data_IF_980121325238
#
_entry.id   IF_980121325238
#
_cell.length_a   1.000
_cell.length_b   1.000
_cell.length_c   1.000
_cell.angle_alpha   90.00
_cell.angle_beta   90.00
_cell.angle_gamma   90.00
#
_symmetry.space_group_name_H-M   'P 1'
#
loop_
_entity.id
_entity.type
_entity.pdbx_description
1 polymer ?
#
# COMPACT_ATOMS: atom_id res chain seq x y z
N UNK A 1 -24.79 47.74 31.19
CA UNK A 1 -23.94 46.92 31.04
C UNK A 1 -24.29 45.48 30.51
N UNK A 2 -25.58 45.03 30.87
CA UNK A 2 -25.49 43.46 30.35
C UNK A 2 -25.99 43.47 29.13
N UNK A 3 -26.73 44.84 28.19
CA UNK A 3 -27.10 44.32 26.93
C UNK A 3 -25.91 44.56 25.95
N UNK A 4 -25.07 45.33 26.45
CA UNK A 4 -23.74 45.83 25.59
C UNK A 4 -22.54 44.42 25.42
N UNK A 5 -22.90 43.36 26.69
CA UNK A 5 -21.45 42.29 26.97
C UNK A 5 -22.91 41.40 26.09
N UNK A 6 -23.75 41.13 25.93
CA UNK A 6 -24.83 40.39 24.86
C UNK A 6 -24.56 40.69 23.31
N UNK A 7 -24.25 41.41 23.25
CA UNK A 7 -24.41 42.42 21.47
C UNK A 7 -22.51 42.60 21.28
N UNK A 8 -21.91 42.46 22.47
CA UNK A 8 -20.46 41.93 21.83
C UNK A 8 -20.57 40.56 21.81
N UNK A 9 -20.74 39.72 22.56
CA UNK A 9 -20.74 38.36 22.69
C UNK A 9 -21.31 37.89 21.05
N UNK A 10 -22.55 38.17 20.61
CA UNK A 10 -22.92 37.87 19.40
C UNK A 10 -22.34 38.12 18.06
N UNK A 11 -21.49 39.54 18.29
CA UNK A 11 -20.60 39.70 16.82
C UNK A 11 -19.41 39.14 17.19
N UNK A 12 -18.73 38.71 17.86
CA UNK A 12 -17.59 37.75 18.11
C UNK A 12 -18.33 36.07 17.65
N UNK A 13 -19.36 35.75 17.75
CA UNK A 13 -19.71 34.37 16.87
C UNK A 13 -20.58 34.35 15.41
N UNK A 14 -19.84 35.48 15.51
CA UNK A 14 -20.29 35.73 13.58
C UNK A 14 -18.53 36.22 12.64
N UNK A 15 -17.65 36.00 13.53
CA UNK A 15 -16.50 35.88 12.73
C UNK A 15 -15.60 34.98 12.81
N UNK A 16 -16.49 33.14 13.26
CA UNK A 16 -16.53 32.17 12.99
C UNK A 16 -15.93 31.47 12.07
N UNK A 17 -16.58 31.77 10.76
CA UNK A 17 -16.69 31.34 9.59
C UNK A 17 -15.63 31.82 8.34
N UNK A 18 -14.68 32.40 8.83
CA UNK A 18 -13.99 32.57 7.65
C UNK A 18 -12.48 31.95 7.56
N UNK A 19 -13.09 30.05 7.81
CA UNK A 19 -12.27 29.59 6.87
C UNK A 19 -12.14 29.33 5.78
N UNK A 20 -11.47 30.17 4.72
CA UNK A 20 -11.56 29.37 3.40
C UNK A 20 -10.45 28.15 3.19
N UNK A 21 -10.91 27.44 2.61
CA UNK A 21 -10.24 25.88 2.66
C UNK A 21 -8.50 26.54 1.88
N UNK A 22 -7.90 26.35 1.91
CA UNK A 22 -6.79 26.78 1.21
C UNK A 22 -6.65 26.18 -0.31
N UNK A 23 -6.36 27.19 -0.90
CA UNK A 23 -6.19 26.35 -2.59
C UNK A 23 -4.86 26.03 -2.93
N UNK A 24 -4.29 25.04 -3.00
CA UNK A 24 -2.93 24.24 -2.72
C UNK A 24 -3.00 24.13 -4.63
N UNK A 25 -1.81 25.36 -5.25
CA UNK A 25 -1.85 25.42 -6.21
C UNK A 25 -0.40 25.25 -7.40
N UNK A 26 -0.36 23.81 -7.63
CA UNK A 26 0.87 22.87 -8.01
C UNK A 26 1.23 23.05 -9.19
N UNK A 27 1.94 23.96 -9.22
CA UNK A 27 2.61 24.82 -10.64
C UNK A 27 3.94 23.79 -10.45
N UNK A 28 3.63 22.61 -11.59
CA UNK A 28 4.87 21.33 -11.82
C UNK A 28 4.72 21.51 -13.52
N UNK A 29 6.28 21.24 -14.18
CA UNK A 29 6.62 20.55 -15.70
C UNK A 29 5.30 19.40 -15.77
N UNK A 30 4.62 19.69 -17.24
CA UNK A 30 4.05 18.61 -17.84
C UNK A 30 4.30 17.38 -18.06
N UNK A 31 6.03 17.45 -18.02
CA UNK A 31 6.88 15.99 -18.46
C UNK A 31 6.49 15.31 -16.58
N UNK A 32 6.56 15.62 -15.60
CA UNK A 32 6.23 15.32 -14.51
C UNK A 32 5.13 14.29 -14.72
N UNK A 33 3.38 15.25 -14.86
CA UNK A 33 2.41 14.45 -15.32
C UNK A 33 2.70 13.12 -16.10
N UNK A 34 3.47 13.17 -17.65
CA UNK A 34 3.59 11.83 -17.99
C UNK A 34 4.82 11.16 -17.56
N UNK A 35 5.57 11.30 -16.58
CA UNK A 35 5.92 10.51 -16.04
C UNK A 35 5.19 9.63 -14.56
N UNK A 36 4.23 10.28 -14.22
CA UNK A 36 3.36 9.73 -13.34
C UNK A 36 2.65 8.59 -14.01
N UNK A 37 2.16 9.22 -15.10
CA UNK A 37 1.17 8.47 -16.10
C UNK A 37 1.84 7.44 -16.65
N UNK A 38 3.04 7.33 -17.02
CA UNK A 38 3.91 5.87 -17.43
C UNK A 38 3.98 5.29 -16.34
N UNK A 39 4.33 5.53 -14.91
CA UNK A 39 4.84 5.06 -13.68
C UNK A 39 3.10 4.42 -13.41
N UNK A 40 2.09 4.73 -13.38
CA UNK A 40 1.09 4.20 -13.02
C UNK A 40 0.82 3.16 -14.25
N UNK A 41 0.90 2.94 -15.62
CA UNK A 41 1.15 1.89 -16.64
C UNK A 41 1.50 0.57 -16.56
N UNK A 42 2.75 0.93 -15.79
CA UNK A 42 3.85 -0.16 -15.48
C UNK A 42 3.72 -0.64 -14.38
N UNK A 43 3.12 -0.08 -13.24
CA UNK A 43 2.84 -0.66 -12.09
C UNK A 43 1.20 -1.39 -12.35
N UNK A 44 0.17 -0.71 -13.15
CA UNK A 44 -0.53 -1.71 -13.51
C UNK A 44 -0.38 -3.19 -14.22
N UNK A 45 0.39 -3.02 -14.79
CA UNK A 45 1.09 -4.43 -15.45
C UNK A 45 1.68 -5.42 -14.53
N UNK A 46 2.30 -4.86 -13.96
CA UNK A 46 3.10 -5.07 -12.88
C UNK A 46 2.77 -4.68 -11.55
N UNK A 47 2.24 -5.52 -10.22
CA UNK A 47 2.41 -4.78 -9.10
C UNK A 47 2.95 -5.53 -8.29
N UNK A 48 4.21 -6.32 -8.73
CA UNK A 48 5.23 -6.67 -7.97
C UNK A 48 6.49 -5.45 -7.52
N UNK A 49 7.44 -5.19 -6.58
CA UNK A 49 8.71 -4.95 -6.42
C UNK A 49 9.77 -5.58 -6.04
N UNK A 50 11.41 -4.99 -6.47
CA UNK A 50 11.99 -5.76 -5.81
C UNK A 50 12.26 -5.41 -4.49
N UNK A 51 12.22 -7.35 -3.92
CA UNK A 51 12.35 -6.90 -2.20
C UNK A 51 12.79 -8.21 -1.54
N UNK A 52 12.49 -8.83 -0.93
CA UNK A 52 13.44 -9.50 -0.07
C UNK A 52 12.17 -10.97 0.33
N UNK A 53 12.69 -12.13 0.32
CA UNK A 53 11.62 -13.09 1.28
C UNK A 53 12.29 -14.54 1.79
N UNK A 54 11.74 -14.90 3.01
CA UNK A 54 12.19 -16.04 3.84
C UNK A 54 12.24 -17.11 3.24
N UNK A 55 12.96 -18.44 2.34
CA UNK A 55 12.94 -19.23 1.82
C UNK A 55 12.98 -20.26 3.24
N UNK A 56 11.59 -21.22 3.03
CA UNK A 56 11.57 -22.40 4.36
C UNK A 56 11.72 -23.69 4.00
N UNK A 57 11.16 -23.68 2.75
CA UNK A 57 10.93 -24.98 2.27
C UNK A 57 11.80 -25.53 0.84
N UNK A 58 12.61 -26.34 -0.06
CA UNK A 58 12.66 -26.83 -1.01
C UNK A 58 12.88 -27.97 -1.22
N UNK A 59 12.68 -28.89 -2.07
CA UNK A 59 12.74 -30.40 -2.50
C UNK A 59 11.69 -30.55 -4.08
N UNK A 60 12.41 -31.56 -4.51
CA UNK A 60 12.37 -31.89 -5.88
C UNK A 60 11.79 -33.59 -5.76
N UNK A 61 10.79 -34.10 -6.78
CA UNK A 61 10.73 -35.30 -7.18
C UNK A 61 8.66 -35.27 -7.27
N UNK A 62 8.53 -36.38 -7.54
CA UNK A 62 6.98 -36.67 -7.71
C UNK A 62 6.33 -36.13 -6.06
N UNK A 63 6.85 -36.68 -5.27
CA UNK A 63 6.04 -36.49 -4.19
C UNK A 63 6.27 -34.59 -3.77
N UNK A 64 7.48 -33.77 -4.20
CA UNK A 64 7.48 -32.78 -3.89
C UNK A 64 6.23 -32.16 -3.57
N UNK A 65 5.49 -31.92 -4.47
CA UNK A 65 4.43 -30.78 -4.86
C UNK A 65 3.03 -31.22 -3.06
N UNK A 66 3.12 -32.44 -3.06
CA UNK A 66 2.02 -33.02 -1.96
C UNK A 66 2.96 -32.40 -0.27
N UNK A 67 4.58 -32.67 -0.30
CA UNK A 67 5.48 -32.03 0.36
C UNK A 67 4.61 -30.80 0.84
N UNK A 68 5.10 -29.87 -0.01
CA UNK A 68 5.06 -28.45 -0.08
C UNK A 68 3.76 -28.18 -0.09
N UNK A 69 2.68 -28.63 -0.10
CA UNK A 69 1.12 -28.52 0.35
C UNK A 69 0.81 -28.71 2.01
N UNK A 70 1.52 -29.95 2.80
CA UNK A 70 1.55 -29.90 3.88
C UNK A 70 2.03 -28.99 4.71
N UNK A 71 3.23 -28.52 4.37
CA UNK A 71 4.29 -27.29 4.97
C UNK A 71 3.77 -26.35 5.11
N UNK A 72 2.98 -25.42 3.79
CA UNK A 72 2.46 -24.48 3.54
C UNK A 72 1.54 -24.88 4.64
N UNK A 73 0.24 -26.04 4.30
CA UNK A 73 -0.56 -25.70 5.48
C UNK A 73 -0.32 -25.72 7.25
N UNK A 74 0.97 -26.12 7.18
CA UNK A 74 1.18 -26.33 9.07
C UNK A 74 1.97 -24.94 8.86
N UNK A 75 2.40 -24.16 8.11
CA UNK A 75 2.82 -22.74 8.30
C UNK A 75 2.00 -22.25 8.81
N UNK A 76 0.91 -21.37 7.29
CA UNK A 76 -0.25 -21.49 7.63
C UNK A 76 -0.77 -21.15 9.21
N UNK A 77 -1.06 -22.94 10.11
CA UNK A 77 -1.80 -22.46 11.11
C UNK A 77 -0.69 -22.06 12.21
N UNK A 78 0.36 -22.20 11.77
CA UNK A 78 1.00 -21.39 12.78
C UNK A 78 1.47 -19.86 12.66
N UNK A 79 1.47 -19.19 11.76
CA UNK A 79 1.70 -17.54 11.41
C UNK A 79 0.71 -17.53 10.06
N UNK A 80 -0.37 -16.95 10.77
CA UNK A 80 -1.92 -16.83 9.81
C UNK A 80 -1.73 -15.56 9.15
N UNK A 81 -0.83 -14.27 9.75
CA UNK A 81 -0.50 -13.16 9.38
C UNK A 81 0.27 -12.93 8.33
N UNK A 82 0.99 -14.13 7.89
CA UNK A 82 2.19 -13.79 7.52
C UNK A 82 1.95 -14.75 5.83
N UNK A 83 2.25 -14.07 5.09
CA UNK A 83 2.01 -14.45 3.65
C UNK A 83 3.19 -15.96 2.92
N UNK A 84 2.57 -16.86 2.44
CA UNK A 84 2.90 -17.68 1.76
C UNK A 84 2.63 -18.25 0.76
N UNK A 85 3.82 -18.40 -0.15
CA UNK A 85 4.25 -18.47 -1.70
C UNK A 85 5.14 -19.86 -2.12
N UNK A 86 4.04 -20.84 -2.97
CA UNK A 86 4.48 -21.76 -3.92
C UNK A 86 5.28 -21.42 -4.97
N UNK A 87 6.39 -21.55 -5.08
CA UNK A 87 7.30 -21.32 -6.19
C UNK A 87 7.99 -22.54 -6.96
N UNK A 88 7.57 -22.68 -8.04
CA UNK A 88 8.25 -23.80 -8.38
C UNK A 88 9.48 -23.10 -9.50
N UNK A 89 10.93 -23.69 -9.71
CA UNK A 89 11.54 -23.51 -10.49
C UNK A 89 12.52 -24.88 -9.99
N UNK A 90 12.22 -25.38 -12.14
CA UNK A 90 12.55 -27.12 -12.24
C UNK A 90 13.82 -26.60 -11.28
N UNK A 91 13.92 -28.15 -11.04
CA UNK A 91 13.51 -29.37 -10.75
C UNK A 91 12.72 -29.15 -9.20
N UNK A 92 12.70 -27.56 -8.67
CA UNK A 92 12.75 -27.57 -7.23
C UNK A 92 11.10 -26.89 -6.80
N UNK A 93 10.39 -27.50 -5.83
CA UNK A 93 9.21 -26.88 -5.58
C UNK A 93 10.09 -26.36 -3.73
N UNK A 94 9.88 -24.86 -3.88
CA UNK A 94 9.98 -23.89 -3.04
C UNK A 94 9.14 -22.88 -2.52
N UNK A 95 9.00 -23.05 -0.97
CA UNK A 95 8.17 -22.29 -0.09
C UNK A 95 8.75 -21.03 -0.11
N UNK A 96 8.64 -19.62 -0.17
CA UNK A 96 9.28 -18.31 -0.05
C UNK A 96 7.79 -18.09 1.06
N UNK A 97 8.58 -16.99 2.04
CA UNK A 97 7.04 -16.52 3.02
C UNK A 97 7.74 -15.52 3.38
N UNK A 98 6.98 -14.11 3.34
CA UNK A 98 6.75 -12.74 3.52
C UNK A 98 6.90 -12.15 2.53
N UNK A 99 6.61 -10.50 2.78
CA UNK A 99 7.27 -9.66 1.87
C UNK A 99 7.62 -8.78 1.97
N UNK A 100 9.25 -8.54 2.40
CA UNK A 100 10.03 -7.66 2.76
C UNK A 100 10.77 -6.74 2.00
N UNK A 101 10.39 -5.39 2.15
CA UNK A 101 10.67 -4.01 0.92
C UNK A 101 12.35 -4.03 1.80
N UNK A 102 12.89 -4.28 3.13
CA UNK A 102 14.58 -4.07 3.32
C UNK A 102 14.87 -5.63 3.66
N UNK A 103 16.33 -5.71 3.30
CA UNK A 103 16.68 -7.15 3.96
C UNK A 103 16.94 -7.09 5.53
N UNK A 104 16.81 -6.00 6.43
CA UNK A 104 16.61 -5.38 7.45
C UNK A 104 15.17 -5.86 8.26
N UNK A 105 14.05 -5.73 7.44
CA UNK A 105 12.88 -6.40 7.65
C UNK A 105 12.82 -7.79 7.70
N UNK A 106 13.43 -8.59 6.74
CA UNK A 106 13.30 -10.11 6.22
C UNK A 106 14.46 -10.67 7.26
N UNK A 107 15.60 -9.71 7.86
CA UNK A 107 16.18 -10.44 8.90
C UNK A 107 15.99 -10.69 10.67
N UNK A 108 15.17 -9.43 10.74
CA UNK A 108 14.00 -9.07 11.89
C UNK A 108 13.10 -10.60 11.79
N UNK A 109 12.01 -10.57 10.55
CA UNK A 109 11.27 -11.89 10.76
C UNK A 109 12.22 -13.25 10.74
N UNK A 110 13.55 -13.59 10.19
CA UNK A 110 14.09 -14.43 9.85
C UNK A 110 14.51 -15.12 11.34
N UNK A 111 14.85 -14.55 12.29
CA UNK A 111 15.14 -14.50 13.63
C UNK A 111 14.16 -15.85 14.42
N UNK A 112 13.28 -15.01 13.80
CA UNK A 112 11.82 -15.62 14.52
C UNK A 112 11.39 -17.50 13.55
N UNK A 113 11.80 -17.18 12.58
CA UNK A 113 11.19 -18.37 11.87
C UNK A 113 12.34 -19.16 12.04
N UNK A 114 13.61 -18.55 12.06
CA UNK A 114 14.77 -19.97 11.98
C UNK A 114 14.96 -20.33 13.49
N UNK A 115 13.72 -20.31 14.30
CA UNK A 115 14.01 -21.60 15.55
C UNK A 115 13.18 -22.52 15.15
N UNK A 116 11.67 -22.57 14.37
CA UNK A 116 11.32 -23.60 14.19
C UNK A 116 11.85 -24.19 12.49
N UNK A 117 12.35 -22.97 11.83
CA UNK A 117 12.71 -23.70 10.12
C UNK A 117 14.42 -23.41 10.05
N UNK A 118 15.11 -24.81 10.36
CA UNK A 118 16.68 -24.50 10.59
C UNK A 118 16.94 -24.34 9.40
N UNK A 119 16.83 -24.59 8.13
CA UNK A 119 17.05 -24.33 6.63
C UNK A 119 17.11 -23.26 6.17
N UNK A 120 16.28 -22.44 6.85
CA UNK A 120 15.30 -21.53 6.10
C UNK A 120 16.57 -20.14 5.86
N UNK A 121 16.32 -19.76 4.62
CA UNK A 121 17.02 -18.24 4.41
C UNK A 121 16.78 -17.13 3.47
N UNK A 122 17.31 -16.20 3.62
CA UNK A 122 16.67 -15.01 3.21
C UNK A 122 16.94 -14.97 1.82
N UNK A 123 16.09 -14.12 0.81
CA UNK A 123 16.51 -14.82 -0.51
C UNK A 123 15.91 -13.51 -0.94
N UNK A 124 16.67 -12.53 -2.25
CA UNK A 124 16.08 -11.79 -2.71
C UNK A 124 14.98 -12.38 -4.33
N UNK A 125 13.98 -11.36 -3.96
CA UNK A 125 12.60 -11.86 -4.76
C UNK A 125 11.70 -10.72 -5.02
N UNK A 126 11.04 -10.74 -6.21
CA UNK A 126 9.62 -10.10 -6.30
C UNK A 126 8.46 -10.43 -5.30
N UNK A 127 8.51 -9.09 -4.89
CA UNK A 127 7.16 -9.48 -3.92
C UNK A 127 6.19 -8.60 -4.07
N UNK A 128 4.94 -8.95 -3.82
CA UNK A 128 3.88 -8.01 -2.99
C UNK A 128 4.01 -6.60 -2.58
N UNK A 129 3.33 -5.23 -3.29
CA UNK A 129 3.29 -4.24 -2.55
C UNK A 129 2.91 -4.77 -0.96
N UNK A 130 3.86 -4.38 0.16
CA UNK A 130 3.32 -4.72 1.44
C UNK A 130 2.10 -3.90 1.82
N UNK A 131 0.91 -4.48 2.35
CA UNK A 131 -0.21 -3.22 2.50
C UNK A 131 0.16 -1.79 3.40
N UNK A 132 0.30 -1.14 2.89
CA UNK A 132 0.72 0.56 3.78
C UNK A 132 0.11 0.98 4.82
N UNK A 133 0.00 0.66 5.67
CA UNK A 133 -1.46 0.91 7.00
C UNK A 133 -1.98 2.21 7.04
N UNK A 134 -0.75 2.90 6.03
CA UNK A 134 -1.42 4.60 5.85
C UNK A 134 -1.68 4.67 4.76
N UNK A 135 -2.07 3.96 3.71
CA UNK A 135 -3.01 3.93 2.44
C UNK A 135 -4.06 3.39 2.70
N UNK A 136 -4.96 3.69 4.28
CA UNK A 136 -6.08 3.44 3.76
C UNK A 136 -6.74 3.14 2.06
N UNK A 137 -7.49 2.58 1.74
CA UNK A 137 -8.30 2.43 0.26
C UNK A 137 -9.30 3.73 0.08
N UNK A 138 -9.73 3.86 0.91
CA UNK A 138 -10.42 4.58 1.60
C UNK A 138 -10.60 6.00 1.75
N UNK A 139 -9.21 6.41 2.53
CA UNK A 139 -8.76 8.12 2.12
C UNK A 139 -8.49 8.43 0.72
N UNK A 140 -8.32 7.49 -0.15
CA UNK A 140 -7.80 8.06 -1.52
C UNK A 140 -8.59 7.60 -2.24
N UNK A 141 -9.89 6.92 -2.38
CA UNK A 141 -10.93 7.00 -2.70
C UNK A 141 -11.85 8.86 -2.95
N UNK A 142 -11.80 8.96 -1.36
CA UNK A 142 -12.57 10.11 -1.14
C UNK A 142 -11.53 11.31 -1.70
N UNK A 143 -10.38 11.63 -1.11
CA UNK A 143 -9.44 12.26 -1.99
C UNK A 143 -9.60 12.64 -3.27
N UNK A 144 -9.59 11.33 -4.26
CA UNK A 144 -9.72 11.57 -5.78
C UNK A 144 -11.13 11.95 -6.10
N UNK A 145 -12.63 11.14 -5.01
CA UNK A 145 -14.16 11.63 -5.76
C UNK A 145 -14.11 13.11 -5.54
N UNK A 146 -13.32 13.58 -4.18
CA UNK A 146 -13.35 15.15 -3.97
C UNK A 146 -12.82 16.01 -5.43
N UNK A 147 -11.39 15.75 -5.89
CA UNK A 147 -11.28 16.83 -7.24
C UNK A 147 -11.53 16.27 -7.88
N UNK A 148 -11.63 14.89 -8.73
CA UNK A 148 -12.78 14.80 -9.94
C UNK A 148 -13.86 15.64 -9.76
N UNK A 149 -14.83 15.58 -8.43
CA UNK A 149 -16.21 16.53 -8.74
C UNK A 149 -15.82 17.74 -8.61
N UNK A 150 -14.74 18.58 -8.13
CA UNK A 150 -14.48 19.92 -8.47
C UNK A 150 -13.69 20.13 -9.47
N UNK A 151 -13.10 19.26 -10.07
CA UNK A 151 -12.87 19.78 -11.70
C UNK A 151 -13.65 19.35 -12.81
N UNK A 152 -14.98 18.75 -12.55
CA UNK A 152 -16.18 18.39 -13.22
C UNK A 152 -16.77 19.69 -12.86
N UNK A 153 -17.52 20.81 -11.84
CA UNK A 153 -18.01 21.59 -11.87
C UNK A 153 -17.07 22.94 -12.42
N UNK A 154 -15.98 22.86 -12.50
CA UNK A 154 -15.20 24.01 -13.18
C UNK A 154 -15.58 24.07 -14.57
N UNK A 155 -15.79 22.87 -15.13
CA UNK A 155 -15.91 23.03 -16.77
C UNK A 155 -17.10 23.40 -16.93
N UNK A 156 -18.01 23.45 -16.30
CA UNK A 156 -19.70 23.89 -16.03
C UNK A 156 -19.76 24.69 -15.82
N UNK A 157 -18.81 26.38 -15.26
CA UNK A 157 -19.28 27.64 -15.04
C UNK A 157 -18.44 28.15 -16.82
N UNK A 158 -17.77 27.33 -16.99
CA UNK A 158 -16.90 27.94 -18.40
C UNK A 158 -18.05 28.07 -19.62
N UNK A 159 -18.83 27.09 -19.97
CA UNK A 159 -20.00 26.75 -20.43
C UNK A 159 -21.18 27.55 -20.38
N UNK A 160 -21.26 28.10 -19.29
CA UNK A 160 -22.78 29.15 -18.99
C UNK A 160 -22.54 30.53 -19.71
N UNK A 161 -21.13 31.06 -19.62
CA UNK A 161 -20.89 32.66 -19.82
C UNK A 161 -20.02 32.53 -21.80
N UNK A 162 -20.71 32.08 -22.34
CA UNK A 162 -20.54 32.00 -23.70
C UNK A 162 -22.61 31.91 -24.36
#
# INVERSE_FOLDING_TARGET
MKLFITILFVFLSLCSFAQDKGKLILEQDQRIEQLIQRQIEIHAADSTIDGFRIQIFMESGNDAVELANTAMEEFKEKYPDTPIYLVFGQPYYRLRVGDFRTRLEAEKAFQTLSQDYKKAFITSDRIQLPNNIFCTSDIILEEVEGIINDSVNVEQYFYNDL
#
